data_IF_388614948102
#
_entry.id   IF_388614948102
#
_cell.length_a   1.000
_cell.length_b   1.000
_cell.length_c   1.000
_cell.angle_alpha   90.00
_cell.angle_beta   90.00
_cell.angle_gamma   90.00
#
_symmetry.space_group_name_H-M   'P 1'
#
loop_
_entity.id
_entity.type
_entity.pdbx_description
1 polymer ?
#
# COMPACT_ATOMS: atom_id res chain seq x y z
N UNK A 1 -8.51 75.85 86.61
CA UNK A 1 -7.39 76.16 86.58
C UNK A 1 -6.97 75.29 85.57
N UNK A 2 -6.29 75.91 84.55
CA UNK A 2 -5.83 75.93 83.50
C UNK A 2 -4.64 74.59 83.32
N UNK A 3 -4.62 73.70 82.38
CA UNK A 3 -3.30 73.27 81.79
C UNK A 3 -3.08 73.41 80.39
N UNK A 4 -1.92 74.24 80.34
CA UNK A 4 -1.03 74.48 78.70
C UNK A 4 -1.82 73.76 77.54
N UNK A 5 -2.12 73.58 76.41
CA UNK A 5 -1.92 73.24 75.18
C UNK A 5 -0.61 73.50 74.68
N UNK A 6 0.14 72.08 74.41
CA UNK A 6 1.24 72.36 74.10
C UNK A 6 1.37 71.55 72.82
N UNK A 7 1.72 73.26 71.64
CA UNK A 7 1.77 72.40 69.86
C UNK A 7 2.20 72.01 69.65
N UNK A 8 2.38 70.45 69.85
CA UNK A 8 3.68 70.00 68.77
C UNK A 8 3.82 69.60 67.26
N UNK A 9 4.77 69.76 66.43
CA UNK A 9 4.62 69.87 65.24
C UNK A 9 4.18 68.56 64.28
N UNK A 10 3.75 68.58 63.53
CA UNK A 10 3.64 67.76 62.65
C UNK A 10 4.86 67.10 61.76
N UNK A 11 5.15 66.14 62.24
CA UNK A 11 6.44 65.59 61.23
C UNK A 11 5.61 65.38 60.30
N UNK A 12 5.73 65.74 59.52
CA UNK A 12 5.48 64.53 57.37
C UNK A 12 6.17 64.13 57.22
N UNK A 13 6.13 62.65 57.80
CA UNK A 13 7.30 61.74 56.73
C UNK A 13 6.80 61.49 55.64
N UNK A 14 7.38 62.17 54.51
CA UNK A 14 7.49 62.27 53.52
C UNK A 14 8.26 60.90 53.41
N UNK A 15 7.04 59.67 53.12
CA UNK A 15 7.65 58.07 52.75
C UNK A 15 7.49 58.46 51.13
N UNK A 16 8.80 58.66 51.00
CA UNK A 16 9.32 58.38 49.44
C UNK A 16 9.39 56.79 49.39
N UNK A 17 7.97 56.61 49.37
CA UNK A 17 8.22 54.74 48.41
C UNK A 17 8.50 54.73 47.59
N UNK A 18 9.80 53.94 47.53
CA UNK A 18 10.67 53.91 46.10
C UNK A 18 9.98 53.30 45.14
N UNK A 19 9.26 54.02 44.28
CA UNK A 19 8.00 53.62 43.34
C UNK A 19 8.77 52.86 41.83
N UNK A 20 9.31 51.83 42.35
CA UNK A 20 10.57 50.78 41.79
C UNK A 20 9.27 50.13 40.38
N UNK A 21 9.42 50.17 39.21
CA UNK A 21 8.81 49.45 38.48
C UNK A 21 9.70 49.08 37.81
N UNK A 22 9.69 47.21 37.38
CA UNK A 22 10.02 46.36 37.06
C UNK A 22 10.15 45.22 35.81
N UNK A 23 10.63 44.67 35.33
CA UNK A 23 10.03 44.28 34.08
C UNK A 23 10.45 42.94 34.48
N UNK A 24 10.53 41.77 33.17
CA UNK A 24 10.75 40.72 33.21
C UNK A 24 11.94 40.58 32.04
N UNK A 25 12.82 39.94 32.06
CA UNK A 25 14.34 40.22 31.32
C UNK A 25 14.71 39.16 30.85
N UNK A 26 15.34 38.64 29.92
CA UNK A 26 15.43 37.49 29.37
C UNK A 26 15.30 37.62 27.74
N UNK A 27 16.74 37.04 27.20
CA UNK A 27 16.86 36.35 25.22
C UNK A 27 16.78 35.19 25.00
N UNK A 28 15.50 34.50 24.47
CA UNK A 28 15.68 33.86 24.15
C UNK A 28 17.09 32.46 23.72
N UNK A 29 18.14 33.44 22.87
CA UNK A 29 18.99 32.52 22.64
C UNK A 29 20.00 32.08 23.70
N UNK A 30 19.84 32.75 24.52
CA UNK A 30 20.43 32.10 25.79
C UNK A 30 19.45 31.05 26.92
N UNK A 31 18.26 31.80 26.64
CA UNK A 31 17.20 31.16 28.07
C UNK A 31 16.02 30.70 27.03
N UNK A 32 15.97 29.47 26.50
CA UNK A 32 14.90 29.05 26.07
C UNK A 32 12.94 29.62 26.76
N UNK A 33 13.32 29.37 28.21
CA UNK A 33 11.83 30.22 28.93
C UNK A 33 11.55 31.31 28.33
N UNK A 34 11.98 32.39 28.29
CA UNK A 34 11.94 33.61 27.83
C UNK A 34 10.69 33.45 26.90
N UNK A 35 10.91 32.33 25.79
CA UNK A 35 9.96 32.30 24.88
C UNK A 35 8.48 31.12 25.36
N UNK A 36 8.94 29.78 26.31
CA UNK A 36 8.36 29.13 26.83
C UNK A 36 7.47 29.28 27.89
N UNK A 37 7.96 29.73 28.76
CA UNK A 37 7.31 30.30 30.42
C UNK A 37 8.17 31.51 30.54
N UNK A 38 8.36 32.66 30.14
CA UNK A 38 8.25 34.19 30.56
C UNK A 38 8.28 34.37 31.82
N UNK A 39 7.50 34.00 32.60
CA UNK A 39 7.14 34.33 33.81
C UNK A 39 8.50 33.64 34.85
N UNK A 40 8.91 32.57 34.21
CA UNK A 40 10.07 32.06 34.99
C UNK A 40 11.46 32.94 35.07
N UNK A 41 11.69 33.91 33.89
CA UNK A 41 12.80 34.87 33.87
C UNK A 41 12.99 35.63 34.85
N UNK A 42 14.28 36.13 34.89
CA UNK A 42 14.29 36.70 35.57
C UNK A 42 14.19 37.96 35.48
N UNK A 43 14.03 39.03 36.94
CA UNK A 43 13.19 40.73 36.77
C UNK A 43 14.25 41.35 37.19
N UNK A 44 14.27 42.96 36.40
CA UNK A 44 15.13 44.13 36.46
C UNK A 44 14.32 45.50 36.68
N UNK A 45 15.00 46.17 37.61
CA UNK A 45 14.35 47.33 37.81
C UNK A 45 14.62 48.49 36.41
N UNK A 46 13.54 49.23 36.35
CA UNK A 46 13.64 50.38 35.06
C UNK A 46 14.31 51.16 35.16
N UNK A 47 15.03 52.14 33.97
CA UNK A 47 15.48 53.39 34.61
C UNK A 47 14.28 54.69 35.27
N UNK A 48 14.83 55.39 35.90
CA UNK A 48 13.45 56.42 36.50
C UNK A 48 12.86 57.15 35.25
N UNK A 49 11.31 56.97 35.77
CA UNK A 49 10.68 57.60 34.56
C UNK A 49 10.30 56.49 32.94
N UNK A 50 10.85 55.08 33.52
CA UNK A 50 10.68 54.07 32.33
C UNK A 50 9.26 53.31 33.26
N UNK A 51 8.14 53.28 32.69
CA UNK A 51 6.81 52.90 33.38
C UNK A 51 6.46 51.61 32.24
N UNK A 52 7.20 51.06 31.35
CA UNK A 52 6.50 50.45 30.49
C UNK A 52 7.68 49.22 30.12
N UNK A 53 7.28 47.66 30.12
CA UNK A 53 8.01 46.69 29.76
C UNK A 53 8.19 46.26 28.46
N UNK A 54 8.76 45.97 28.02
CA UNK A 54 9.60 45.42 26.28
C UNK A 54 9.23 43.97 26.36
N UNK A 55 8.59 44.07 25.27
CA UNK A 55 8.68 42.41 24.54
C UNK A 55 9.14 42.62 23.12
N UNK A 56 10.23 42.14 22.31
CA UNK A 56 10.41 42.61 20.70
C UNK A 56 11.03 41.58 20.12
N UNK A 57 10.70 40.98 18.82
CA UNK A 57 11.55 40.00 18.05
C UNK A 57 12.97 40.63 17.55
N UNK A 58 14.11 40.35 18.14
CA UNK A 58 15.21 40.87 17.52
C UNK A 58 15.62 40.38 16.22
N UNK A 59 16.29 40.98 15.33
CA UNK A 59 16.80 40.50 13.68
C UNK A 59 17.01 39.24 13.56
N UNK A 60 17.88 38.31 14.64
CA UNK A 60 18.03 36.81 14.43
C UNK A 60 16.56 36.17 14.85
N UNK A 61 16.00 36.78 14.89
CA UNK A 61 13.97 35.56 15.74
C UNK A 61 14.07 35.59 16.19
N UNK A 62 15.16 35.91 17.67
CA UNK A 62 15.10 35.34 18.92
C UNK A 62 14.18 36.53 19.65
N UNK A 63 13.61 35.91 21.22
CA UNK A 63 12.14 37.00 21.79
C UNK A 63 13.46 37.76 22.63
N UNK A 64 13.60 38.95 22.61
CA UNK A 64 13.85 39.77 23.82
C UNK A 64 12.93 39.97 24.76
N UNK A 65 12.63 40.41 25.70
CA UNK A 65 11.78 40.61 27.19
C UNK A 65 12.80 42.10 27.97
N UNK A 66 12.08 43.08 28.25
CA UNK A 66 12.97 43.93 29.02
C UNK A 66 12.29 45.44 29.48
N UNK A 67 12.69 46.39 29.90
CA UNK A 67 12.15 47.71 30.33
C UNK A 67 11.81 48.23 28.43
N UNK A 68 10.85 49.36 28.41
CA UNK A 68 11.01 50.09 26.82
C UNK A 68 12.40 51.37 26.72
N UNK A 69 13.15 51.24 27.51
CA UNK A 69 14.03 52.15 27.54
C UNK A 69 15.46 51.14 26.93
N UNK A 70 15.32 50.20 26.90
CA UNK A 70 16.44 49.07 26.63
C UNK A 70 16.71 49.33 25.26
N UNK A 71 18.04 49.26 24.93
CA UNK A 71 18.52 49.20 23.36
C UNK A 71 17.82 48.39 22.74
N UNK A 72 17.53 47.19 22.96
CA UNK A 72 16.88 46.26 22.13
C UNK A 72 15.39 46.57 21.34
N UNK A 73 14.98 47.18 22.92
CA UNK A 73 13.38 47.98 22.43
C UNK A 73 13.45 48.96 21.63
N UNK A 74 14.77 50.09 21.53
CA UNK A 74 14.24 51.37 21.18
C UNK A 74 15.48 51.41 19.89
N UNK A 75 15.76 50.37 19.33
CA UNK A 75 16.52 49.60 18.42
C UNK A 75 15.43 49.16 17.17
N UNK A 76 14.40 48.54 17.72
CA UNK A 76 13.10 48.45 16.80
C UNK A 76 12.16 49.24 16.83
N UNK A 77 12.03 50.39 17.11
CA UNK A 77 11.03 51.35 17.90
C UNK A 77 9.77 51.54 17.30
N UNK A 78 9.09 50.81 16.50
CA UNK A 78 7.61 50.24 16.42
C UNK A 78 7.26 49.54 16.49
N UNK A 79 8.44 48.62 16.51
CA UNK A 79 8.07 46.68 16.43
C UNK A 79 8.43 46.37 17.68
N UNK A 80 8.19 47.38 18.84
CA UNK A 80 8.42 47.20 20.10
C UNK A 80 7.37 47.03 20.71
N UNK A 81 6.91 45.84 21.55
CA UNK A 81 5.93 45.77 21.99
C UNK A 81 5.50 46.13 23.23
N UNK A 82 4.50 47.35 23.67
CA UNK A 82 4.77 47.25 25.10
C UNK A 82 3.76 47.79 25.98
N UNK A 83 3.73 47.30 27.66
CA UNK A 83 2.77 47.51 28.15
C UNK A 83 2.98 47.92 29.72
N UNK A 84 2.13 48.75 30.04
CA UNK A 84 2.12 49.75 31.22
C UNK A 84 1.64 49.30 32.49
N UNK A 85 0.83 48.41 32.78
CA UNK A 85 -0.55 48.11 33.04
C UNK A 85 0.23 48.04 34.68
N UNK A 86 1.20 47.32 34.76
CA UNK A 86 1.62 46.80 35.94
C UNK A 86 3.23 46.47 36.00
N UNK A 87 4.28 46.37 36.74
CA UNK A 87 5.67 45.66 36.91
C UNK A 87 5.65 44.23 36.67
N UNK A 88 6.21 43.98 35.53
CA UNK A 88 6.27 42.48 34.89
C UNK A 88 5.36 42.10 33.76
N UNK A 89 4.45 43.14 33.43
CA UNK A 89 3.10 42.69 32.65
C UNK A 89 4.07 42.25 31.22
N UNK A 90 5.25 42.16 31.24
CA UNK A 90 5.63 41.53 29.51
C UNK A 90 5.91 40.25 29.38
N UNK A 91 4.93 38.94 29.88
CA UNK A 91 4.44 37.94 30.32
C UNK A 91 3.92 36.99 28.83
N UNK A 92 3.19 37.88 28.29
CA UNK A 92 2.60 36.89 27.31
C UNK A 92 3.02 36.48 26.58
N UNK A 93 2.61 34.98 25.22
CA UNK A 93 3.49 34.86 24.74
C UNK A 93 3.67 35.87 22.94
N UNK A 94 4.57 35.66 22.80
CA UNK A 94 4.44 36.61 21.17
C UNK A 94 5.44 35.98 20.42
N UNK A 95 5.19 36.33 19.09
CA UNK A 95 4.01 36.15 18.66
C UNK A 95 2.93 35.48 19.21
N UNK A 96 1.52 35.18 19.35
CA UNK A 96 0.61 34.42 19.56
C UNK A 96 0.29 33.11 18.83
N UNK A 97 0.54 33.81 17.51
CA UNK A 97 0.43 32.46 16.60
C UNK A 97 1.79 31.77 16.02
N UNK A 98 2.78 32.34 16.80
CA UNK A 98 4.26 31.38 16.45
C UNK A 98 4.17 30.03 16.41
N UNK A 99 4.43 29.83 15.39
CA UNK A 99 4.64 28.24 15.18
C UNK A 99 5.23 27.14 16.00
N UNK A 100 4.49 25.96 16.49
CA UNK A 100 4.48 25.35 18.01
C UNK A 100 4.34 23.89 16.88
N UNK A 101 5.86 23.07 17.43
CA UNK A 101 6.53 21.73 16.89
C UNK A 101 6.58 21.12 18.50
N UNK A 102 6.19 19.52 18.26
CA UNK A 102 7.31 18.64 19.33
C UNK A 102 8.45 19.57 20.08
N UNK A 103 9.10 20.12 20.72
CA UNK A 103 9.98 19.93 20.67
C UNK A 103 10.95 19.26 21.99
N UNK A 104 11.88 18.36 21.81
CA UNK A 104 12.43 16.59 22.74
C UNK A 104 13.47 16.48 22.07
N UNK A 105 14.20 16.23 23.10
CA UNK A 105 15.79 15.30 22.94
C UNK A 105 15.20 14.00 23.66
N UNK A 106 15.34 12.45 22.51
CA UNK A 106 15.40 11.31 23.28
C UNK A 106 16.20 10.69 24.40
N UNK A 107 17.45 11.28 24.40
CA UNK A 107 18.41 11.28 25.37
C UNK A 107 17.88 11.85 26.96
N UNK A 108 16.94 12.59 26.21
CA UNK A 108 16.51 12.96 28.07
C UNK A 108 15.38 12.89 28.47
N UNK A 109 14.46 12.00 27.18
CA UNK A 109 13.28 11.64 27.79
C UNK A 109 12.96 10.77 26.27
N UNK A 110 12.84 8.86 26.99
CA UNK A 110 12.19 8.35 25.95
C UNK A 110 10.78 8.70 25.29
N UNK A 111 9.90 9.11 26.08
CA UNK A 111 8.84 9.89 25.44
C UNK A 111 8.93 10.61 23.80
N UNK A 112 9.98 11.15 24.08
CA UNK A 112 10.21 11.66 22.55
C UNK A 112 10.26 11.27 21.32
N UNK A 113 10.93 9.96 21.57
CA UNK A 113 10.54 9.04 20.70
C UNK A 113 9.36 8.22 20.43
N UNK A 114 8.46 8.00 21.17
CA UNK A 114 7.54 7.75 20.98
C UNK A 114 6.03 8.21 20.62
N UNK A 115 6.23 9.92 21.19
CA UNK A 115 4.85 10.45 21.86
C UNK A 115 3.90 10.07 21.98
N UNK A 116 3.34 9.25 22.92
CA UNK A 116 2.33 8.58 23.51
C UNK A 116 1.03 9.42 23.85
N UNK A 117 1.28 10.83 24.08
CA UNK A 117 0.43 11.78 24.14
C UNK A 117 0.22 12.55 23.36
N UNK A 118 -1.08 12.68 22.63
CA UNK A 118 -1.01 14.33 21.79
C UNK A 118 -0.48 15.66 22.18
N UNK A 119 0.21 16.31 21.41
CA UNK A 119 1.45 17.34 21.73
C UNK A 119 1.66 17.55 23.54
N UNK A 120 2.15 16.15 23.78
CA UNK A 120 3.24 16.19 24.93
C UNK A 120 4.59 17.33 25.35
N UNK A 121 5.14 17.36 23.61
CA UNK A 121 6.25 18.19 23.88
C UNK A 121 6.02 19.44 23.03
N UNK A 122 4.18 20.08 22.54
CA UNK A 122 4.60 21.51 22.40
C UNK A 122 4.97 22.42 22.71
N UNK A 123 5.44 23.04 22.01
CA UNK A 123 6.31 24.31 22.36
C UNK A 123 6.67 25.31 21.22
N UNK A 124 6.46 26.23 21.30
CA UNK A 124 6.84 27.57 20.20
C UNK A 124 8.47 27.69 19.64
N UNK A 125 8.51 27.40 18.82
CA UNK A 125 10.04 27.51 18.20
C UNK A 125 10.46 28.89 18.72
N UNK A 126 11.84 28.59 19.03
CA UNK A 126 12.41 29.51 19.65
C UNK A 126 13.09 31.37 19.10
N UNK A 127 13.44 30.79 17.82
CA UNK A 127 13.36 32.14 16.91
C UNK A 127 12.06 31.69 16.11
N UNK A 128 11.79 33.12 15.70
CA UNK A 128 10.64 33.27 14.96
C UNK A 128 11.29 33.58 13.39
N UNK A 129 11.10 32.66 12.32
CA UNK A 129 11.49 32.41 11.20
C UNK A 129 10.63 32.67 10.43
N UNK A 130 10.30 33.09 8.70
CA UNK A 130 9.64 32.97 8.19
C UNK A 130 9.55 31.58 7.29
N UNK A 131 8.47 31.28 6.84
CA UNK A 131 8.39 29.89 6.57
C UNK A 131 8.95 28.57 7.82
N UNK A 132 9.62 28.74 8.71
CA UNK A 132 9.69 27.68 9.83
C UNK A 132 8.80 26.61 9.94
N UNK A 133 9.54 25.54 9.91
CA UNK A 133 8.71 24.13 10.06
C UNK A 133 9.11 23.26 10.95
N UNK A 134 8.79 22.51 11.17
CA UNK A 134 8.66 21.49 12.51
C UNK A 134 9.70 20.18 11.77
N UNK A 135 10.66 19.84 12.49
CA UNK A 135 11.48 18.73 11.91
C UNK A 135 11.42 17.72 13.02
N UNK A 136 11.61 16.43 13.03
CA UNK A 136 12.19 15.16 13.33
C UNK A 136 13.30 14.61 12.68
N UNK A 137 14.14 14.58 13.80
CA UNK A 137 15.81 14.10 13.12
C UNK A 137 15.91 12.85 13.64
N UNK A 138 16.71 11.92 12.68
CA UNK A 138 16.78 10.88 13.19
C UNK A 138 18.32 10.48 13.71
N UNK A 139 18.79 9.68 14.41
CA UNK A 139 19.56 9.07 14.34
C UNK A 139 20.03 7.47 14.16
N UNK A 140 20.86 7.12 13.05
CA UNK A 140 20.08 5.68 12.17
C UNK A 140 18.89 5.87 11.99
N UNK A 141 17.76 4.95 12.35
CA UNK A 141 16.37 4.83 12.24
C UNK A 141 15.43 5.26 13.15
N UNK A 142 16.18 5.54 14.42
CA UNK A 142 15.41 6.45 15.74
C UNK A 142 15.68 7.64 15.73
N UNK A 143 14.42 7.86 16.52
CA UNK A 143 14.05 9.53 16.65
C UNK A 143 15.30 10.16 17.63
N UNK A 144 15.73 11.15 17.46
CA UNK A 144 17.02 11.71 18.04
C UNK A 144 16.56 12.87 18.52
N UNK A 145 16.36 13.61 18.34
CA UNK A 145 15.12 15.01 18.23
C UNK A 145 14.08 15.35 17.81
N UNK A 146 13.44 16.58 18.51
CA UNK A 146 12.79 16.94 17.31
C UNK A 146 12.54 18.63 17.62
N UNK A 147 12.35 19.35 17.03
CA UNK A 147 12.78 21.04 17.09
C UNK A 147 11.83 21.59 16.20
N UNK A 148 12.34 22.83 15.96
CA UNK A 148 11.96 23.78 14.85
C UNK A 148 13.37 23.64 13.53
N UNK A 149 13.06 23.85 12.36
CA UNK A 149 13.90 23.77 11.21
C UNK A 149 14.93 25.11 12.09
N UNK A 150 14.57 26.12 12.47
CA UNK A 150 15.50 27.13 12.60
C UNK A 150 16.41 27.17 13.70
N UNK A 151 15.85 26.03 14.64
CA UNK A 151 16.58 25.72 15.39
C UNK A 151 17.38 24.51 15.37
N UNK A 152 17.53 23.57 14.37
CA UNK A 152 18.19 22.25 13.97
C UNK A 152 19.94 22.39 14.35
N UNK A 153 20.33 21.51 15.32
CA UNK A 153 21.82 21.67 15.15
C UNK A 153 22.70 21.45 13.82
N UNK A 154 23.99 22.51 13.79
CA UNK A 154 24.55 22.51 12.52
C UNK A 154 25.16 21.15 11.94
N UNK A 155 25.34 20.50 12.53
CA UNK A 155 25.72 19.03 12.45
C UNK A 155 24.32 18.56 11.50
N UNK A 156 23.06 18.30 11.91
CA UNK A 156 22.03 17.93 11.12
C UNK A 156 21.39 18.46 10.51
N UNK A 157 21.77 20.06 10.29
CA UNK A 157 20.97 20.79 9.52
C UNK A 157 21.01 20.32 7.68
N UNK A 158 22.36 19.80 7.13
CA UNK A 158 22.35 18.81 5.87
C UNK A 158 21.54 17.81 5.74
N UNK A 159 20.32 17.11 6.69
CA UNK A 159 19.89 15.95 6.68
C UNK A 159 18.53 16.76 6.04
N UNK A 160 18.74 18.39 6.36
CA UNK A 160 17.08 18.75 6.52
C UNK A 160 17.10 19.77 5.45
N UNK A 161 18.34 20.08 4.99
CA UNK A 161 18.03 21.23 3.69
C UNK A 161 18.82 20.91 2.59
N UNK A 162 19.51 19.49 2.78
CA UNK A 162 19.98 19.07 1.39
C UNK A 162 19.26 19.16 0.31
N UNK A 163 20.16 19.43 -0.84
CA UNK A 163 18.98 19.10 -2.25
C UNK A 163 18.74 17.55 -2.57
N UNK A 164 19.46 16.70 -1.84
CA UNK A 164 18.65 15.36 -2.15
C UNK A 164 17.85 14.99 -0.73
N UNK A 165 16.92 14.46 -0.95
CA UNK A 165 15.89 14.48 -0.07
C UNK A 165 16.64 13.17 1.00
N UNK A 166 16.85 13.59 2.43
CA UNK A 166 17.32 12.90 3.50
C UNK A 166 16.36 12.62 3.92
N UNK A 167 15.85 10.65 3.85
CA UNK A 167 15.00 10.25 4.95
C UNK A 167 15.34 10.32 6.78
N UNK A 168 16.60 10.46 6.55
CA UNK A 168 17.49 11.20 8.06
C UNK A 168 16.76 12.45 8.88
N UNK A 169 15.90 13.18 7.93
CA UNK A 169 15.10 14.41 8.64
C UNK A 169 13.59 14.60 8.03
N UNK A 170 12.38 14.63 8.79
CA UNK A 170 10.98 14.60 8.16
C UNK A 170 10.58 15.92 8.39
N UNK A 171 10.08 16.71 7.60
CA UNK A 171 9.69 18.23 7.93
C UNK A 171 8.86 18.47 7.34
N UNK A 172 7.87 19.52 8.16
CA UNK A 172 6.35 19.52 8.06
C UNK A 172 6.33 20.89 8.55
N UNK A 173 4.87 21.70 8.26
CA UNK A 173 4.76 23.29 8.30
C UNK A 173 3.56 22.89 9.19
N UNK A 174 2.40 22.14 9.30
CA UNK A 174 2.16 22.39 10.51
C UNK A 174 1.95 22.35 11.79
N UNK A 175 1.28 23.06 13.05
CA UNK A 175 1.45 23.06 14.11
C UNK A 175 1.17 21.67 15.09
N UNK A 176 2.87 21.46 15.28
CA UNK A 176 2.82 20.13 15.86
C UNK A 176 2.74 18.86 14.89
N UNK A 177 3.17 19.03 13.97
CA UNK A 177 2.99 18.10 12.53
C UNK A 177 4.22 16.76 12.81
N UNK A 178 5.62 17.17 13.32
CA UNK A 178 6.37 16.06 13.35
C UNK A 178 6.04 15.11 14.41
N UNK A 179 5.57 14.45 13.98
CA UNK A 179 4.93 13.44 15.07
C UNK A 179 5.32 11.98 14.74
N UNK A 180 6.01 11.75 13.30
CA UNK A 180 6.66 10.65 12.92
C UNK A 180 7.68 9.84 14.02
N UNK A 181 7.00 8.44 14.31
CA UNK A 181 7.84 7.75 15.57
C UNK A 181 9.11 6.89 14.26
N UNK A 182 8.94 6.50 12.94
CA UNK A 182 9.69 5.49 12.47
C UNK A 182 9.93 6.61 10.99
N UNK A 183 11.27 6.17 10.90
CA UNK A 183 11.79 6.75 9.50
C UNK A 183 11.42 5.99 8.61
N UNK A 184 11.22 6.93 7.29
CA UNK A 184 10.62 6.62 5.93
C UNK A 184 10.81 5.77 5.39
N UNK A 185 12.28 4.72 4.99
CA UNK A 185 12.58 3.84 4.53
C UNK A 185 13.04 2.67 5.77
N UNK A 186 12.58 2.74 6.75
CA UNK A 186 12.09 1.59 7.57
C UNK A 186 10.92 0.81 6.87
N UNK A 187 11.60 0.39 5.75
CA UNK A 187 10.13 -0.48 5.41
C UNK A 187 10.46 -1.75 5.29
N UNK A 188 9.40 -2.52 5.09
CA UNK A 188 9.64 -4.48 4.94
C UNK A 188 8.28 -4.79 4.44
N UNK A 189 8.49 -6.15 3.53
CA UNK A 189 7.07 -6.36 3.40
C UNK A 189 6.51 -7.28 4.27
N UNK A 190 5.39 -7.16 4.67
CA UNK A 190 4.51 -6.90 5.76
C UNK A 190 3.67 -8.15 5.64
N UNK A 191 3.94 -9.56 5.57
CA UNK A 191 2.40 -9.92 4.85
C UNK A 191 2.83 -11.76 4.98
N UNK A 192 1.63 -12.37 5.13
CA UNK A 192 1.55 -13.99 5.39
C UNK A 192 1.62 -14.63 3.85
N UNK A 193 2.26 -15.64 3.15
CA UNK A 193 1.68 -16.56 2.14
C UNK A 193 0.44 -16.76 1.67
N UNK A 194 -0.28 -16.44 2.52
CA UNK A 194 -1.94 -16.86 2.21
C UNK A 194 -2.42 -15.22 1.49
N UNK A 195 -1.98 -14.53 1.50
CA UNK A 195 -2.00 -13.29 0.71
C UNK A 195 -1.50 -13.36 -0.49
N UNK A 196 -1.85 -12.33 -1.59
CA UNK A 196 -1.87 -12.57 -2.69
C UNK A 196 -0.30 -11.64 -3.14
N UNK A 197 0.63 -13.07 -3.80
CA UNK A 197 2.30 -11.77 -3.98
C UNK A 197 3.29 -12.17 -2.65
N UNK A 198 2.68 -12.51 -1.72
CA UNK A 198 3.81 -13.05 -0.44
C UNK A 198 4.38 -13.73 -0.75
N UNK A 199 4.19 -14.47 -1.37
CA UNK A 199 5.51 -15.71 -1.04
C UNK A 199 6.19 -15.75 -2.32
N UNK A 200 5.93 -15.02 -3.49
CA UNK A 200 7.06 -14.79 -4.52
C UNK A 200 7.73 -13.14 -4.11
N UNK A 201 7.72 -11.88 -2.81
CA UNK A 201 7.81 -11.46 -2.17
C UNK A 201 7.95 -9.98 -3.09
N UNK A 202 6.99 -10.32 -3.96
CA UNK A 202 6.51 -8.37 -4.90
C UNK A 202 5.61 -7.42 -4.51
N UNK A 203 5.06 -7.84 -3.34
CA UNK A 203 4.50 -7.07 -2.46
C UNK A 203 5.23 -5.79 -2.37
N UNK A 204 4.49 -4.55 -1.91
CA UNK A 204 4.86 -3.11 -1.71
C UNK A 204 5.27 -3.36 -0.39
N UNK A 205 6.87 -3.39 0.06
CA UNK A 205 6.67 -3.01 1.15
C UNK A 205 6.18 -1.71 2.09
N UNK A 206 6.38 -1.82 3.20
CA UNK A 206 5.30 -0.62 4.32
C UNK A 206 5.99 -0.55 5.08
N UNK A 207 5.96 0.94 5.95
CA UNK A 207 7.35 1.68 6.79
C UNK A 207 6.35 0.63 8.18
N UNK A 208 7.90 0.75 8.63
CA UNK A 208 7.41 -0.37 9.96
C UNK A 208 6.75 0.61 10.92
N UNK A 209 5.80 -0.14 12.07
CA UNK A 209 4.81 0.56 13.12
C UNK A 209 5.87 1.03 13.72
N UNK A 210 6.67 0.33 14.47
CA UNK A 210 7.91 0.84 15.24
C UNK A 210 9.70 0.86 15.14
N UNK A 211 9.83 1.42 15.12
CA UNK A 211 11.64 1.54 14.29
C UNK A 211 12.18 -0.03 14.75
N UNK A 212 11.81 -0.50 13.31
CA UNK A 212 13.04 -1.78 13.44
C UNK A 212 14.58 -1.52 12.80
N UNK A 213 15.16 -0.38 12.97
CA UNK A 213 16.12 -0.17 12.06
C UNK A 213 16.77 -0.82 11.19
N UNK A 214 15.75 -0.58 10.22
CA UNK A 214 16.18 -1.51 8.47
C UNK A 214 16.26 -2.85 8.76
N UNK A 215 16.13 -2.84 9.47
CA UNK A 215 15.91 -4.67 9.71
C UNK A 215 14.68 -5.41 9.14
N UNK A 216 14.35 -6.20 8.36
CA UNK A 216 13.60 -6.67 8.28
C UNK A 216 13.53 -8.57 8.52
N UNK A 217 12.32 -9.31 8.65
CA UNK A 217 12.43 -10.76 8.70
C UNK A 217 11.46 -11.33 7.50
N UNK A 218 12.02 -12.47 7.09
CA UNK A 218 11.17 -13.66 6.38
C UNK A 218 11.20 -14.60 7.81
N UNK A 219 10.00 -15.70 7.58
CA UNK A 219 9.87 -16.94 8.26
C UNK A 219 9.10 -17.90 8.19
N UNK A 220 9.32 -19.06 8.05
CA UNK A 220 7.89 -20.14 7.66
C UNK A 220 7.88 -20.30 8.86
N UNK A 221 6.36 -20.60 9.34
CA UNK A 221 5.74 -20.57 10.42
C UNK A 221 5.22 -21.84 10.64
N UNK A 222 4.75 -22.62 12.05
CA UNK A 222 4.68 -24.19 11.83
C UNK A 222 3.70 -25.20 10.82
N UNK A 223 2.69 -23.78 10.06
CA UNK A 223 1.59 -24.29 9.41
C UNK A 223 2.55 -24.46 7.82
N UNK A 224 3.52 -23.83 7.82
CA UNK A 224 4.59 -23.88 6.39
C UNK A 224 4.05 -22.67 5.30
N UNK A 225 3.66 -21.54 6.25
CA UNK A 225 3.52 -20.04 5.61
C UNK A 225 4.78 -19.50 6.14
N UNK A 226 5.24 -18.57 4.87
CA UNK A 226 6.02 -17.62 4.58
C UNK A 226 5.43 -16.30 5.49
N UNK A 227 6.00 -15.69 6.44
CA UNK A 227 5.88 -14.52 7.59
C UNK A 227 7.15 -13.49 7.14
N UNK A 228 6.27 -12.27 6.82
CA UNK A 228 7.21 -11.24 6.11
C UNK A 228 6.58 -10.13 7.17
N UNK A 229 7.82 -9.81 7.72
CA UNK A 229 7.58 -8.32 8.37
C UNK A 229 8.81 -7.55 9.31
N UNK A 230 8.83 -6.40 10.15
CA UNK A 230 9.86 -5.87 10.46
C UNK A 230 10.18 -6.59 11.67
N UNK A 231 11.53 -6.65 11.99
CA UNK A 231 12.69 -7.34 12.81
C UNK A 231 11.79 -6.87 14.43
N UNK A 232 11.58 -5.31 14.40
CA UNK A 232 10.61 -4.97 15.15
C UNK A 232 9.62 -5.69 15.92
N UNK A 233 8.84 -6.67 15.16
CA UNK A 233 7.80 -7.09 15.34
C UNK A 233 8.07 -8.71 15.79
N UNK A 234 9.05 -9.17 16.38
CA UNK A 234 9.46 -10.15 16.73
C UNK A 234 9.73 -9.94 17.95
N UNK A 235 8.74 -10.34 19.16
CA UNK A 235 9.12 -9.70 20.63
C UNK A 235 9.75 -11.25 21.27
N UNK A 236 9.39 -12.20 20.66
CA UNK A 236 10.61 -13.89 21.16
C UNK A 236 11.56 -13.49 20.91
N UNK A 237 12.63 -13.44 21.73
CA UNK A 237 14.09 -13.34 21.57
C UNK A 237 14.72 -14.83 21.37
N UNK A 238 14.25 -15.75 21.65
CA UNK A 238 14.80 -17.30 20.85
C UNK A 238 14.49 -17.49 19.79
N UNK A 239 12.88 -16.84 19.10
CA UNK A 239 12.81 -16.85 17.57
C UNK A 239 13.84 -15.80 16.96
N UNK A 240 13.81 -14.72 17.86
CA UNK A 240 14.83 -13.70 16.76
C UNK A 240 16.13 -14.18 16.90
N UNK A 241 17.27 -14.37 17.99
CA UNK A 241 18.26 -15.32 17.80
C UNK A 241 18.46 -16.34 17.10
N UNK A 242 17.10 -17.21 17.08
CA UNK A 242 16.96 -18.08 16.19
C UNK A 242 17.07 -18.12 14.45
N UNK A 243 16.76 -16.55 13.82
CA UNK A 243 16.68 -15.58 12.97
C UNK A 243 18.15 -15.77 12.23
N UNK A 244 18.85 -15.50 13.15
CA UNK A 244 20.08 -14.30 13.37
C UNK A 244 21.33 -14.99 13.28
N UNK A 245 21.47 -16.58 13.17
CA UNK A 245 22.35 -17.97 13.35
C UNK A 245 22.34 -18.63 12.28
N UNK A 246 21.85 -18.52 11.20
CA UNK A 246 21.66 -19.38 10.20
C UNK A 246 20.14 -20.23 10.05
N UNK A 247 19.22 -19.40 10.52
CA UNK A 247 17.72 -19.69 10.34
C UNK A 247 16.90 -20.77 9.01
N UNK A 248 17.53 -21.47 8.16
CA UNK A 248 17.11 -22.50 6.88
C UNK A 248 15.04 -22.14 7.12
N UNK A 249 14.89 -21.73 7.94
CA UNK A 249 13.42 -21.40 8.24
C UNK A 249 12.96 -20.13 8.57
N UNK A 250 14.26 -18.77 9.21
CA UNK A 250 14.08 -17.31 9.44
C UNK A 250 15.61 -16.91 9.19
N UNK A 251 15.55 -15.76 8.06
CA UNK A 251 16.25 -14.60 7.93
C UNK A 251 16.11 -13.47 8.39
N UNK A 252 17.34 -12.86 8.71
CA UNK A 252 16.81 -11.60 9.06
C UNK A 252 17.74 -10.72 7.98
N UNK A 253 17.63 -9.53 7.27
CA UNK A 253 18.19 -8.61 6.08
C UNK A 253 18.05 -7.01 6.71
N UNK A 254 18.74 -6.79 6.03
CA UNK A 254 18.97 -5.21 6.19
C UNK A 254 18.54 -4.26 4.86
N UNK A 255 17.83 -2.99 4.90
CA UNK A 255 17.40 -2.59 3.90
C UNK A 255 15.84 -2.36 3.31
N UNK A 256 15.45 -1.55 2.57
CA UNK A 256 13.55 -1.25 2.42
C UNK A 256 13.94 -2.42 1.65
N UNK A 257 12.73 -3.58 2.37
CA UNK A 257 11.73 -4.27 0.91
C UNK A 257 12.76 -5.43 1.22
N UNK A 258 14.25 -5.61 1.54
CA UNK A 258 15.21 -6.56 1.68
C UNK A 258 14.47 -8.15 2.05
N UNK A 259 13.44 -8.10 2.45
CA UNK A 259 13.13 -9.40 3.21
C UNK A 259 12.15 -10.05 1.99
N UNK A 260 11.89 -9.27 0.79
CA UNK A 260 11.45 -10.38 -0.43
C UNK A 260 12.29 -10.86 -1.41
N UNK A 261 13.40 -10.79 -1.11
CA UNK A 261 14.49 -12.21 -1.89
C UNK A 261 14.25 -13.53 -0.83
N UNK A 262 14.28 -13.76 0.46
CA UNK A 262 13.97 -14.66 0.78
C UNK A 262 12.69 -15.87 0.36
N UNK A 263 13.12 -17.04 -0.75
CA UNK A 263 12.83 -18.06 -0.41
C UNK A 263 13.00 -19.07 0.17
N UNK A 264 11.98 -19.45 1.19
CA UNK A 264 12.44 -21.29 1.43
C UNK A 264 12.85 -22.19 0.89
N UNK A 265 13.48 -22.90 1.78
CA UNK A 265 14.15 -24.76 0.69
C UNK A 265 13.30 -25.17 0.50
N UNK A 266 11.96 -25.60 0.93
CA UNK A 266 10.96 -26.05 0.48
C UNK A 266 9.99 -25.17 -0.60
N UNK A 267 10.28 -24.68 -1.23
CA UNK A 267 9.57 -23.71 -2.43
C UNK A 267 9.06 -24.25 -3.42
N UNK A 268 7.92 -24.53 -3.95
CA UNK A 268 7.62 -24.97 -4.79
C UNK A 268 6.63 -24.14 -5.23
N UNK A 269 6.62 -24.42 -6.81
CA UNK A 269 5.31 -23.89 -7.98
C UNK A 269 4.66 -24.69 -8.44
N UNK A 270 3.28 -24.59 -8.95
CA UNK A 270 2.88 -24.84 -9.78
C UNK A 270 2.08 -24.16 -10.59
N UNK A 271 1.58 -24.10 -11.75
CA UNK A 271 0.33 -23.42 -12.41
C UNK A 271 -0.53 -23.65 -11.34
N UNK A 272 -1.16 -22.50 -11.19
CA UNK A 272 -2.61 -21.97 -10.52
C UNK A 272 -3.27 -21.10 -10.86
N UNK A 273 -4.54 -21.95 -11.13
CA UNK A 273 -5.87 -21.08 -12.03
C UNK A 273 -7.18 -21.88 -12.15
N UNK A 274 -8.07 -21.24 -12.24
CA UNK A 274 -9.21 -21.86 -12.20
C UNK A 274 -10.03 -21.31 -13.36
N UNK A 275 -10.49 -22.70 -13.77
CA UNK A 275 -11.24 -22.05 -15.55
C UNK A 275 -12.64 -21.64 -15.56
N UNK A 276 -13.31 -21.10 -14.58
CA UNK A 276 -14.47 -20.33 -13.95
C UNK A 276 -14.29 -18.85 -13.91
N UNK A 277 -13.09 -18.91 -13.56
CA UNK A 277 -12.56 -17.16 -14.10
C UNK A 277 -11.85 -17.05 -15.09
N UNK A 278 -11.06 -18.25 -15.44
CA UNK A 278 -9.72 -17.49 -16.88
C UNK A 278 -10.37 -18.64 -17.85
N UNK A 279 -10.47 -18.58 -19.33
CA UNK A 279 -10.26 -19.73 -20.47
C UNK A 279 -9.36 -20.02 -20.37
N UNK A 280 -8.36 -19.54 -20.55
CA UNK A 280 -6.76 -20.04 -20.47
C UNK A 280 -6.43 -21.34 -19.88
N UNK A 281 -6.82 -21.41 -18.59
CA UNK A 281 -6.59 -22.46 -17.63
C UNK A 281 -7.03 -23.72 -17.88
N UNK A 282 -8.12 -23.80 -18.58
CA UNK A 282 -8.74 -25.43 -19.53
C UNK A 282 -7.57 -25.31 -20.65
N UNK A 283 -6.70 -24.57 -20.74
CA UNK A 283 -5.84 -25.12 -22.06
C UNK A 283 -4.60 -25.67 -21.72
N UNK A 284 -4.02 -25.72 -22.56
CA UNK A 284 -2.35 -26.49 -22.36
C UNK A 284 -1.85 -24.90 -21.85
N UNK A 285 -0.65 -25.47 -21.12
CA UNK A 285 -0.07 -24.21 -20.37
C UNK A 285 1.56 -23.87 -20.58
N UNK A 286 1.34 -23.34 -21.98
CA UNK A 286 2.38 -23.06 -22.98
C UNK A 286 3.71 -22.04 -22.57
N UNK A 287 3.07 -21.00 -21.21
CA UNK A 287 4.14 -20.18 -20.96
C UNK A 287 3.72 -20.18 -19.20
N UNK A 288 4.30 -19.53 -18.31
CA UNK A 288 4.49 -19.11 -16.99
C UNK A 288 3.47 -18.36 -16.72
N UNK A 289 2.76 -18.00 -17.32
CA UNK A 289 1.99 -16.84 -16.55
C UNK A 289 0.82 -17.08 -15.81
N UNK A 290 0.69 -18.21 -15.41
CA UNK A 290 -0.53 -18.77 -14.17
C UNK A 290 0.90 -19.64 -13.56
N UNK A 291 1.85 -19.73 -13.40
CA UNK A 291 3.05 -20.26 -12.58
C UNK A 291 3.23 -19.07 -11.13
N UNK A 292 2.93 -19.76 -9.95
CA UNK A 292 2.77 -19.23 -9.14
C UNK A 292 3.08 -20.35 -7.95
N UNK A 293 4.39 -19.36 -7.13
CA UNK A 293 5.05 -20.32 -5.64
C UNK A 293 2.95 -20.81 -4.91
N UNK A 294 3.56 -21.79 -4.12
CA UNK A 294 2.88 -22.61 -3.33
C UNK A 294 2.55 -21.80 -2.27
N UNK A 295 1.37 -21.78 -1.78
CA UNK A 295 0.97 -20.52 -0.05
C UNK A 295 1.59 -21.26 0.68
N UNK A 296 1.80 -22.87 1.06
CA UNK A 296 2.27 -23.41 2.35
C UNK A 296 3.58 -24.19 1.57
N UNK A 297 4.93 -24.46 2.47
CA UNK A 297 6.22 -24.14 1.79
C UNK A 297 6.42 -25.68 2.54
N UNK A 298 5.60 -26.93 2.33
CA UNK A 298 6.06 -27.93 3.04
C UNK A 298 6.51 -28.76 2.14
N UNK A 299 7.48 -30.15 2.95
CA UNK A 299 8.35 -31.30 2.23
C UNK A 299 7.71 -31.79 1.25
N UNK A 300 8.13 -32.33 0.23
CA UNK A 300 7.25 -33.08 -0.31
C UNK A 300 5.90 -32.87 -1.28
N UNK A 301 6.05 -31.23 -1.14
CA UNK A 301 4.48 -30.24 -1.97
C UNK A 301 4.86 -30.83 -3.72
N UNK A 302 3.43 -30.75 -3.95
CA UNK A 302 2.85 -31.61 -5.01
C UNK A 302 2.09 -30.81 -6.10
N UNK A 303 2.26 -30.50 -7.59
CA UNK A 303 0.95 -29.64 -7.94
C UNK A 303 0.30 -30.56 -8.45
N UNK A 304 -1.35 -29.90 -8.28
CA UNK A 304 -2.82 -30.89 -8.48
C UNK A 304 -3.54 -30.57 -9.85
N UNK A 305 -3.78 -30.98 -10.82
CA UNK A 305 -5.18 -30.20 -11.84
C UNK A 305 -6.40 -31.35 -11.23
N UNK A 306 -7.20 -30.68 -11.15
CA UNK A 306 -8.19 -31.14 -10.99
C UNK A 306 -10.08 -30.54 -11.87
N UNK A 307 -10.83 -31.92 -12.35
CA UNK A 307 -12.18 -31.14 -13.15
C UNK A 307 -13.20 -31.00 -11.70
N UNK A 308 -13.95 -30.11 -11.17
CA UNK A 308 -14.98 -30.20 -10.24
C UNK A 308 -16.01 -30.19 -10.50
N UNK A 309 -17.04 -30.48 -9.60
CA UNK A 309 -18.27 -31.53 -9.81
C UNK A 309 -19.46 -30.54 -10.99
N UNK A 310 -18.67 -29.57 -11.38
CA UNK A 310 -19.91 -28.45 -12.28
C UNK A 310 -18.85 -28.37 -14.13
N UNK A 311 -17.66 -29.71 -13.95
CA UNK A 311 -17.14 -29.80 -15.27
C UNK A 311 -15.99 -28.51 -14.76
N UNK A 312 -15.89 -27.94 -14.71
CA UNK A 312 -14.83 -26.70 -14.28
C UNK A 312 -13.17 -27.34 -13.77
N UNK A 313 -12.18 -26.39 -14.46
CA UNK A 313 -10.92 -27.06 -14.24
C UNK A 313 -9.86 -25.93 -13.16
N UNK A 314 -9.23 -26.57 -12.22
CA UNK A 314 -9.02 -25.71 -11.24
C UNK A 314 -7.13 -26.88 -11.10
N UNK A 315 -6.46 -25.67 -11.10
CA UNK A 315 -4.88 -26.38 -10.92
C UNK A 315 -4.47 -25.38 -9.68
N UNK A 316 -3.66 -26.16 -9.13
CA UNK A 316 -2.40 -25.87 -7.49
C UNK A 316 -1.85 -26.17 -6.93
N UNK A 317 -1.15 -26.30 -5.78
CA UNK A 317 -0.78 -26.99 -5.10
C UNK A 317 -1.27 -27.66 -3.79
N UNK A 318 -0.81 -29.04 -3.69
CA UNK A 318 -1.66 -30.30 -2.88
C UNK A 318 -1.37 -29.37 -1.47
N UNK A 319 -0.46 -28.91 -1.08
CA UNK A 319 -0.47 -28.19 0.14
C UNK A 319 -1.56 -27.39 0.67
N UNK A 320 -2.20 -26.56 -0.55
CA UNK A 320 -3.12 -25.32 -0.31
C UNK A 320 -4.87 -25.98 -0.53
N UNK A 321 -5.20 -27.36 -1.26
CA UNK A 321 -5.85 -28.18 -0.60
C UNK A 321 -6.46 -28.41 0.98
N UNK A 322 -7.81 -28.18 1.48
CA UNK A 322 -8.09 -28.97 2.76
C UNK A 322 -8.50 -30.60 2.08
N UNK A 323 -8.52 -30.92 3.80
CA UNK A 323 -8.86 -32.59 3.75
C UNK A 323 -10.47 -32.79 3.02
N UNK A 324 -11.48 -32.49 2.71
CA UNK A 324 -12.51 -32.62 2.34
C UNK A 324 -12.41 -32.16 0.19
N UNK A 325 -11.27 -31.78 0.14
CA UNK A 325 -10.74 -31.54 -1.34
C UNK A 325 -9.85 -32.06 -1.82
N UNK A 326 -8.85 -32.85 -0.72
CA UNK A 326 -7.79 -33.37 -1.43
C UNK A 326 -8.50 -34.67 -2.34
N UNK A 327 -6.86 -34.65 -3.48
CA UNK A 327 -6.88 -36.21 -4.27
C UNK A 327 -6.53 -37.15 -3.44
N UNK A 328 -7.28 -37.96 -2.64
CA UNK A 328 -6.79 -38.65 -1.82
C UNK A 328 -7.88 -39.97 -1.59
N UNK A 329 -8.59 -40.04 -2.77
CA UNK A 329 -9.93 -41.03 -3.01
C UNK A 329 -9.95 -41.64 -3.80
N UNK A 330 -9.66 -42.49 -4.28
CA UNK A 330 -10.25 -43.64 -4.43
C UNK A 330 -10.91 -43.48 -6.37
N UNK A 331 -11.44 -42.23 -6.78
CA UNK A 331 -11.66 -41.68 -7.77
C UNK A 331 -10.88 -40.96 -8.49
N UNK A 332 -9.69 -41.32 -9.11
CA UNK A 332 -8.55 -41.46 -9.75
C UNK A 332 -8.47 -40.27 -11.35
N UNK A 333 -9.77 -40.20 -11.95
CA UNK A 333 -10.63 -39.97 -12.89
C UNK A 333 -10.39 -38.19 -12.78
N UNK A 334 -11.00 -37.68 -11.89
CA UNK A 334 -11.22 -36.53 -11.70
C UNK A 334 -10.01 -35.50 -10.95
N UNK A 335 -8.97 -35.99 -10.46
CA UNK A 335 -7.93 -35.29 -10.32
C UNK A 335 -6.74 -36.14 -10.49
N UNK A 336 -5.46 -35.46 -11.22
CA UNK A 336 -4.55 -35.98 -11.45
C UNK A 336 -3.25 -34.93 -10.66
N UNK A 337 -2.05 -35.74 -9.81
CA UNK A 337 -1.24 -35.28 -9.06
C UNK A 337 0.22 -35.15 -10.31
N UNK A 338 1.34 -34.52 -9.71
CA UNK A 338 2.48 -34.92 -10.41
C UNK A 338 3.56 -33.86 -9.04
N UNK A 339 4.75 -34.17 -9.31
CA UNK A 339 5.76 -34.03 -9.20
C UNK A 339 7.00 -33.26 -9.72
N UNK A 340 6.99 -31.84 -9.24
CA UNK A 340 8.18 -31.20 -9.98
C UNK A 340 7.32 -29.90 -10.11
N UNK A 341 8.69 -28.78 -10.34
CA UNK A 341 7.99 -27.46 -10.02
C UNK A 341 7.13 -27.26 -11.52
N UNK A 342 6.03 -26.75 -11.98
CA UNK A 342 4.67 -26.28 -12.73
C UNK A 342 4.50 -27.51 -13.65
N UNK A 343 4.63 -29.05 -12.94
CA UNK A 343 4.41 -29.55 -14.18
C UNK A 343 2.78 -29.84 -14.51
N UNK A 344 2.17 -29.08 -13.55
CA UNK A 344 0.83 -29.44 -14.14
C UNK A 344 0.36 -28.53 -15.28
N UNK A 345 0.92 -29.04 -16.23
CA UNK A 345 0.82 -27.40 -17.36
C UNK A 345 -0.03 -28.12 -18.28
N UNK A 346 -0.34 -29.61 -18.49
CA UNK A 346 -0.96 -30.39 -19.96
C UNK A 346 -2.44 -29.90 -19.47
N UNK A 347 -3.11 -30.18 -20.74
CA UNK A 347 -4.45 -29.40 -20.62
C UNK A 347 -4.90 -30.82 -20.37
N UNK A 348 -6.50 -30.85 -19.17
CA UNK A 348 -7.25 -31.92 -18.01
C UNK A 348 -8.61 -31.47 -18.51
N UNK A 349 -8.99 -32.83 -18.41
CA UNK A 349 -8.97 -33.84 -18.66
C UNK A 349 -8.43 -33.93 -20.32
N UNK A 350 -7.54 -35.01 -20.38
CA UNK A 350 -6.74 -34.51 -22.10
C UNK A 350 -8.39 -35.01 -23.17
N UNK A 351 -9.07 -35.23 -22.94
CA UNK A 351 -10.28 -35.28 -23.90
C UNK A 351 -11.50 -34.50 -24.09
N UNK A 352 -10.92 -33.18 -23.62
CA UNK A 352 -11.96 -31.79 -23.20
C UNK A 352 -12.08 -31.49 -24.91
N UNK A 353 -13.38 -31.85 -24.60
CA UNK A 353 -13.89 -30.46 -26.22
C UNK A 353 -13.46 -29.76 -26.44
N UNK A 354 -13.20 -29.03 -28.07
CA UNK A 354 -12.51 -27.86 -28.13
C UNK A 354 -13.44 -27.32 -29.27
N UNK A 355 -13.78 -26.34 -29.11
CA UNK A 355 -14.61 -25.09 -30.08
C UNK A 355 -14.19 -23.87 -30.24
N UNK A 356 -14.68 -23.62 -31.76
CA UNK A 356 -13.97 -22.07 -32.08
C UNK A 356 -15.01 -21.15 -30.75
N UNK A 357 -14.24 -20.28 -30.17
CA UNK A 357 -14.88 -19.17 -29.08
C UNK A 357 -14.62 -18.14 -29.56
N UNK A 358 -15.29 -17.13 -30.05
CA UNK A 358 -15.19 -15.96 -30.77
C UNK A 358 -16.24 -15.29 -30.39
N UNK A 359 -16.04 -13.34 -30.62
CA UNK A 359 -17.03 -13.10 -31.10
C UNK A 359 -16.88 -11.87 -32.32
N UNK A 360 -17.73 -12.08 -32.85
CA UNK A 360 -17.16 -10.75 -34.55
C UNK A 360 -17.17 -9.53 -33.60
N UNK A 361 -17.93 -8.89 -32.59
CA UNK A 361 -17.88 -7.91 -31.92
C UNK A 361 -15.99 -7.30 -31.76
N UNK A 362 -15.11 -8.00 -31.20
CA UNK A 362 -13.92 -8.09 -30.75
C UNK A 362 -12.92 -9.20 -31.86
N UNK A 363 -13.59 -9.78 -32.91
CA UNK A 363 -12.37 -10.39 -33.81
C UNK A 363 -12.83 -10.72 -35.05
N UNK A 364 -12.56 -9.55 -35.60
CA UNK A 364 -12.59 -9.60 -37.30
C UNK A 364 -13.11 -10.55 -38.08
N UNK A 365 -12.61 -11.86 -37.82
CA UNK A 365 -12.75 -13.21 -38.32
C UNK A 365 -13.80 -14.07 -37.75
N UNK A 366 -14.28 -13.79 -36.92
CA UNK A 366 -14.61 -15.30 -36.28
C UNK A 366 -16.28 -14.84 -36.91
N UNK A 367 -16.67 -13.99 -38.14
CA UNK A 367 -17.69 -14.35 -39.36
C UNK A 367 -17.35 -15.21 -40.15
N UNK A 368 -15.94 -15.24 -40.32
CA UNK A 368 -15.22 -16.11 -41.53
C UNK A 368 -15.39 -17.52 -41.14
N UNK A 369 -15.28 -18.55 -42.43
CA UNK A 369 -15.01 -20.29 -42.02
C UNK A 369 -13.50 -20.18 -41.06
N UNK A 370 -14.13 -21.08 -39.80
CA UNK A 370 -12.64 -21.16 -38.84
C UNK A 370 -11.85 -22.08 -39.50
N UNK A 371 -10.28 -21.91 -39.63
CA UNK A 371 -9.38 -23.27 -39.61
C UNK A 371 -8.64 -23.26 -38.29
N UNK A 372 -8.25 -24.59 -38.30
CA UNK A 372 -7.43 -25.32 -37.50
C UNK A 372 -6.97 -25.01 -36.15
N UNK A 373 -6.24 -23.79 -36.32
CA UNK A 373 -5.10 -22.86 -35.94
C UNK A 373 -5.76 -22.86 -34.66
N UNK A 374 -7.00 -22.36 -33.99
CA UNK A 374 -7.63 -21.46 -33.13
C UNK A 374 -8.50 -22.03 -32.54
N UNK A 375 -8.36 -23.62 -32.27
CA UNK A 375 -9.39 -24.61 -31.58
C UNK A 375 -9.10 -24.40 -30.19
N UNK A 376 -10.08 -24.28 -29.37
CA UNK A 376 -9.77 -23.94 -27.92
C UNK A 376 -10.77 -24.73 -26.85
N UNK A 377 -9.59 -25.48 -25.85
CA UNK A 377 -10.76 -26.15 -24.87
C UNK A 377 -12.14 -25.35 -24.40
N UNK A 378 -12.97 -26.28 -24.05
CA UNK A 378 -14.46 -25.66 -23.34
C UNK A 378 -13.69 -25.33 -21.83
N UNK A 379 -14.46 -24.38 -21.57
CA UNK A 379 -13.88 -23.74 -19.97
C UNK A 379 -14.85 -24.88 -19.10
N UNK A 380 -15.70 -25.67 -19.43
CA UNK A 380 -16.20 -26.74 -18.39
C UNK A 380 -16.25 -28.19 -19.50
N UNK A 381 -16.20 -28.98 -18.90
CA UNK A 381 -15.39 -30.73 -19.19
C UNK A 381 -17.05 -31.30 -18.61
N UNK A 382 -17.79 -31.84 -19.49
CA UNK A 382 -19.30 -32.99 -19.35
C UNK A 382 -19.72 -33.83 -20.70
N UNK A 383 -20.33 -35.14 -20.19
CA UNK A 383 -20.22 -35.56 -21.17
C UNK A 383 -21.48 -35.96 -22.13
N UNK A 384 -22.21 -34.84 -22.27
CA UNK A 384 -23.19 -33.95 -23.32
C UNK A 384 -22.65 -32.59 -23.89
N UNK A 385 -21.38 -32.20 -23.68
CA UNK A 385 -20.75 -31.03 -24.24
C UNK A 385 -20.56 -30.68 -25.52
N UNK A 386 -20.89 -29.68 -26.30
CA UNK A 386 -21.50 -29.54 -27.19
C UNK A 386 -20.90 -27.91 -27.92
N UNK A 387 -20.52 -27.38 -29.63
CA UNK A 387 -19.99 -26.43 -29.81
C UNK A 387 -21.31 -25.49 -30.78
N UNK A 388 -21.17 -24.45 -30.19
CA UNK A 388 -22.05 -23.25 -30.97
C UNK A 388 -22.09 -22.29 -32.01
N UNK A 389 -22.57 -21.87 -32.51
CA UNK A 389 -22.52 -20.77 -33.94
C UNK A 389 -23.60 -19.96 -33.71
N UNK A 390 -23.87 -18.79 -33.63
CA UNK A 390 -25.18 -18.09 -33.75
C UNK A 390 -24.93 -16.97 -34.11
N UNK A 391 -25.76 -16.08 -35.26
CA UNK A 391 -25.50 -14.72 -35.85
C UNK A 391 -27.16 -14.01 -34.97
N UNK A 392 -26.65 -12.66 -35.19
CA UNK A 392 -27.80 -12.06 -34.23
C UNK A 392 -27.35 -10.25 -34.48
N UNK A 393 -28.07 -9.46 -35.38
CA UNK A 393 -27.56 -8.28 -36.16
C UNK A 393 -26.57 -8.03 -36.59
N UNK A 394 -26.39 -9.09 -37.43
CA UNK A 394 -24.80 -9.21 -38.15
C UNK A 394 -23.57 -9.49 -37.09
N UNK A 395 -23.66 -9.77 -35.96
CA UNK A 395 -22.48 -10.20 -35.18
C UNK A 395 -22.59 -11.51 -35.47
N UNK A 396 -21.43 -12.71 -35.23
CA UNK A 396 -21.43 -13.58 -34.98
C UNK A 396 -20.79 -14.15 -33.19
N UNK A 397 -21.48 -15.25 -33.13
CA UNK A 397 -20.46 -15.68 -31.34
C UNK A 397 -20.57 -17.37 -31.54
N UNK A 398 -19.36 -17.74 -31.28
CA UNK A 398 -18.73 -19.00 -31.48
C UNK A 398 -18.74 -19.54 -29.96
N UNK A 399 -18.93 -20.47 -29.23
CA UNK A 399 -18.22 -20.97 -28.20
C UNK A 399 -19.23 -22.37 -27.92
N UNK A 400 -18.57 -22.71 -26.08
CA UNK A 400 -18.96 -24.25 -25.79
C UNK A 400 -20.54 -24.45 -25.26
N UNK A 401 -21.49 -24.99 -25.13
CA UNK A 401 -22.80 -25.31 -24.77
C UNK A 401 -22.93 -25.09 -22.54
N UNK A 402 -21.30 -25.72 -22.96
CA UNK A 402 -21.11 -25.60 -21.17
C UNK A 402 -21.14 -24.42 -20.31
N UNK A 403 -20.64 -23.40 -21.14
CA UNK A 403 -20.20 -22.15 -20.83
C UNK A 403 -21.36 -21.25 -20.72
N UNK A 404 -22.49 -21.66 -20.70
CA UNK A 404 -24.01 -20.93 -20.85
C UNK A 404 -24.57 -21.81 -19.44
N UNK A 405 -24.21 -22.06 -19.17
CA UNK A 405 -24.89 -23.12 -17.81
C UNK A 405 -25.41 -24.93 -17.85
N UNK A 406 -25.58 -25.43 -16.96
CA UNK A 406 -26.38 -26.76 -17.42
C UNK A 406 -27.92 -26.79 -17.94
N UNK A 407 -28.15 -27.48 -18.76
CA UNK A 407 -29.02 -27.75 -19.67
C UNK A 407 -30.03 -26.79 -20.36
N UNK A 408 -29.22 -25.84 -20.61
CA UNK A 408 -29.31 -24.67 -21.69
C UNK A 408 -29.06 -24.35 -23.24
N UNK A 409 -29.99 -24.59 -23.41
CA UNK A 409 -29.63 -24.61 -25.45
C UNK A 409 -29.41 -23.04 -25.65
N UNK A 410 -28.46 -23.61 -26.58
CA UNK A 410 -28.01 -22.05 -27.29
C UNK A 410 -28.31 -21.51 -28.39
N UNK A 411 -29.78 -22.25 -28.86
CA UNK A 411 -30.63 -22.11 -30.15
C UNK A 411 -32.03 -22.05 -30.16
N UNK A 412 -32.26 -22.45 -28.78
CA UNK A 412 -33.65 -22.19 -28.27
C UNK A 412 -34.12 -21.22 -28.91
N UNK A 413 -35.36 -21.29 -29.75
CA UNK A 413 -36.13 -19.85 -30.13
C UNK A 413 -35.41 -19.31 -31.23
N UNK A 414 -34.05 -19.84 -31.83
CA UNK A 414 -33.63 -19.26 -33.02
C UNK A 414 -34.01 -20.04 -34.07
N UNK A 415 -33.94 -19.32 -35.36
CA UNK A 415 -33.93 -20.22 -36.69
C UNK A 415 -32.70 -20.65 -37.16
N UNK A 416 -33.07 -22.49 -37.68
CA UNK A 416 -31.60 -22.90 -38.07
C UNK A 416 -30.61 -22.42 -38.97
N UNK A 417 -31.15 -20.88 -39.40
CA UNK A 417 -30.56 -20.19 -40.22
C UNK A 417 -29.32 -19.44 -39.35
N UNK A 418 -30.30 -19.45 -38.62
CA UNK A 418 -29.67 -18.08 -37.44
C UNK A 418 -28.46 -18.83 -36.24
N UNK A 419 -28.77 -20.01 -35.48
CA UNK A 419 -28.11 -20.56 -34.89
C UNK A 419 -27.79 -22.12 -35.20
N UNK A 420 -26.95 -22.75 -34.84
CA UNK A 420 -26.54 -24.21 -34.86
C UNK A 420 -25.90 -24.82 -33.49
N UNK A 421 -26.10 -25.42 -32.93
CA UNK A 421 -25.00 -26.34 -32.19
C UNK A 421 -24.67 -28.01 -32.85
N UNK A 422 -23.77 -28.53 -32.28
CA UNK A 422 -22.74 -29.72 -32.73
C UNK A 422 -22.05 -30.13 -31.58
N UNK A 423 -21.27 -31.74 -32.20
CA UNK A 423 -21.19 -32.28 -30.99
C UNK A 423 -19.51 -33.21 -31.44
N UNK A 424 -18.95 -32.44 -32.00
CA UNK A 424 -17.80 -32.53 -32.11
C UNK A 424 -16.27 -31.65 -32.07
N UNK A 425 -15.05 -31.78 -32.31
CA UNK A 425 -14.01 -30.74 -32.14
C UNK A 425 -13.99 -30.23 -33.40
N UNK A 426 -14.20 -28.96 -33.22
CA UNK A 426 -14.26 -27.73 -34.17
C UNK A 426 -15.43 -27.62 -34.81
N UNK A 427 -16.51 -28.60 -34.97
CA UNK A 427 -17.62 -28.78 -35.35
C UNK A 427 -18.49 -27.31 -35.94
N UNK A 428 -18.24 -26.20 -35.07
CA UNK A 428 -18.71 -24.82 -35.35
C UNK A 428 -17.59 -24.29 -36.06
N UNK A 429 -17.08 -24.42 -37.22
CA UNK A 429 -16.19 -24.06 -37.78
C UNK A 429 -16.64 -23.26 -39.06
N UNK A 430 -17.61 -23.76 -39.77
CA UNK A 430 -19.05 -23.28 -40.77
C UNK A 430 -18.81 -21.36 -40.90
N UNK A 431 -18.77 -20.65 -42.02
CA UNK A 431 -18.68 -19.02 -42.10
C UNK A 431 -20.62 -18.82 -41.70
N UNK A 432 -20.38 -17.36 -41.67
CA UNK A 432 -21.86 -17.29 -41.44
C UNK A 432 -22.83 -16.73 -42.44
N UNK A 433 -22.42 -16.67 -43.60
CA UNK A 433 -22.28 -17.24 -45.00
C UNK A 433 -23.58 -18.41 -45.37
N UNK A 434 -22.58 -19.39 -44.78
CA UNK A 434 -23.17 -20.87 -44.82
C UNK A 434 -24.16 -20.99 -43.54
N UNK A 435 -24.13 -20.33 -42.60
CA UNK A 435 -25.12 -20.78 -41.20
C UNK A 435 -26.23 -20.53 -42.02
N UNK A 436 -26.12 -19.15 -42.75
CA UNK A 436 -27.43 -18.69 -43.25
C UNK A 436 -28.30 -19.53 -44.48
N UNK A 437 -27.32 -19.83 -45.27
CA UNK A 437 -27.47 -21.13 -46.75
C UNK A 437 -27.89 -22.18 -46.60
N UNK A 438 -27.57 -22.76 -45.08
CA UNK A 438 -27.55 -24.05 -44.50
C UNK A 438 -29.03 -24.65 -44.48
N UNK A 439 -30.40 -24.19 -44.73
CA UNK A 439 -31.72 -24.14 -45.19
C UNK A 439 -31.62 -24.34 -46.92
N UNK A 440 -31.02 -24.24 -47.89
CA UNK A 440 -31.22 -24.50 -49.54
C UNK A 440 -30.53 -26.16 -49.59
N UNK A 441 -30.26 -26.61 -48.91
CA UNK A 441 -29.69 -28.40 -49.71
C UNK A 441 -30.13 -29.29 -48.84
N UNK A 442 -31.64 -29.16 -48.69
CA UNK A 442 -32.40 -30.49 -48.72
C UNK A 442 -33.09 -30.47 -50.19
N UNK A 443 -32.36 -30.99 -51.03
CA UNK A 443 -33.06 -31.13 -52.20
C UNK A 443 -32.10 -31.53 -53.69
N UNK A 444 -30.78 -31.48 -53.36
CA UNK A 444 -30.10 -31.94 -54.56
C UNK A 444 -29.31 -33.24 -54.54
N UNK A 445 -30.05 -34.15 -54.47
CA UNK A 445 -29.76 -36.23 -54.62
C UNK A 445 -30.61 -36.70 -55.53
N UNK A 446 -30.90 -35.70 -56.58
CA UNK A 446 -32.13 -36.31 -57.52
C UNK A 446 -31.34 -35.96 -58.80
N UNK A 447 -30.56 -35.11 -59.69
CA UNK A 447 -30.44 -34.77 -60.61
C UNK A 447 -28.92 -34.88 -61.34
N UNK A 448 -27.88 -35.63 -60.52
CA UNK A 448 -26.39 -36.39 -60.75
C UNK A 448 -26.86 -37.96 -61.76
N UNK A 449 -28.03 -38.32 -61.66
CA UNK A 449 -28.46 -39.85 -61.99
C UNK A 449 -28.88 -39.54 -63.22
N UNK A 450 -29.38 -38.67 -64.14
CA UNK A 450 -30.05 -38.67 -64.81
C UNK A 450 -29.41 -37.79 -66.13
N UNK A 451 -28.10 -37.34 -65.63
CA UNK A 451 -27.31 -36.76 -66.65
C UNK A 451 -26.51 -37.82 -66.88
N UNK A 452 -26.10 -38.95 -66.13
CA UNK A 452 -25.69 -39.58 -66.29
C UNK A 452 -25.79 -40.90 -67.30
N UNK A 453 -27.27 -41.27 -67.44
CA UNK A 453 -28.33 -41.58 -68.79
C UNK A 453 -28.29 -41.10 -70.07
N UNK A 454 -28.69 -40.11 -70.28
CA UNK A 454 -28.29 -39.13 -71.58
C UNK A 454 -27.06 -39.38 -72.57
N UNK A 455 -26.18 -39.13 -72.04
CA UNK A 455 -24.84 -39.34 -72.07
C UNK A 455 -24.61 -40.82 -73.26
N UNK A 456 -25.13 -41.93 -72.29
CA UNK A 456 -24.87 -43.28 -73.25
C UNK A 456 -25.70 -43.35 -74.33
N UNK A 457 -26.90 -42.85 -74.41
CA UNK A 457 -27.03 -43.45 -75.71
C UNK A 457 -27.63 -42.27 -77.18
N UNK A 458 -27.13 -40.95 -76.87
CA UNK A 458 -26.61 -40.07 -77.69
C UNK A 458 -24.98 -40.76 -78.60
N UNK A 459 -24.44 -41.61 -78.36
CA UNK A 459 -22.86 -42.40 -78.83
C UNK A 459 -23.37 -43.53 -79.29
N UNK A 460 -24.56 -44.44 -79.77
CA UNK A 460 -24.79 -45.56 -80.31
C UNK A 460 -25.54 -45.80 -81.45
N UNK A 461 -26.41 -44.62 -81.83
CA UNK A 461 -27.15 -44.15 -82.77
C UNK A 461 -27.09 -42.48 -83.18
N UNK A 462 -26.13 -41.88 -84.60
CA UNK A 462 -26.00 -40.93 -85.16
C UNK A 462 -24.62 -40.39 -85.21
#
# INVERSE_FOLDING_TARGET
MVPFLLLLPFIVLTCTGDDTFYCHTCDSSTYKECVWNPYTSLTKDCEAGDRACATVILPNGHTYRGCSQDSECVAAGKECILCDKFSGCNIDRYPSDRLRCNICQSSQSNSCKLLPYPRQFEKPCIRLVADDRCVTVFDGFNVSYRDCLSSAREEDLPKCTGSESTVACNICSRWNCNTGTVRQDDQCLQCTSNMTHCSSGIRTATVCKTPSEGKCYSRVDENGYVVRGCLSDITDQELKDGCEKDGVDCVVCEGAGCNGQFLPKNTHSCVQCDSRLQLNCAQEQTNDSNVQYCRRHVQDDRCYVRTDTDGSLQRGCLSDLTNDTLCNGGNSQACDVCVGSSCNKNAYPSNRLSCYQCSSEYASNCDAEQRHDELMKCRYHRTKDGCFIRSFEEEVTRGCISDLGSGTNPCEGWKSTDCRTCYEDGCNYISKTALRNCSSFVGIELWTFFCCLGYYFLRMFG
#
